data_IF_920289307271
#
_entry.id   IF_920289307271
#
_cell.length_a   1.000
_cell.length_b   1.000
_cell.length_c   1.000
_cell.angle_alpha   90.00
_cell.angle_beta   90.00
_cell.angle_gamma   90.00
#
_symmetry.space_group_name_H-M   'P 1'
#
loop_
_entity.id
_entity.type
_entity.pdbx_description
1 polymer ?
#
# COMPACT_ATOMS: atom_id res chain seq x y z
N UNK A 1 -6.52 -1.90 18.97
CA UNK A 1 -5.31 -0.98 18.78
C UNK A 1 -4.64 -0.23 20.11
N UNK A 2 -3.84 -0.09 20.11
CA UNK A 2 -4.07 1.35 21.53
C UNK A 2 -3.01 2.38 20.40
N UNK A 3 -3.47 3.66 20.15
CA UNK A 3 -2.92 4.59 19.52
C UNK A 3 -1.83 5.75 20.27
N UNK A 4 -0.72 6.54 19.60
CA UNK A 4 -0.22 7.90 20.01
C UNK A 4 -0.03 8.14 19.12
N UNK A 5 0.29 9.91 19.27
CA UNK A 5 0.92 10.63 18.37
C UNK A 5 1.98 11.66 19.08
N UNK A 6 2.71 11.09 18.77
CA UNK A 6 4.25 12.06 18.87
C UNK A 6 4.45 13.04 18.62
N UNK A 7 4.65 13.98 19.89
CA UNK A 7 5.17 15.06 19.36
C UNK A 7 6.77 15.74 20.02
N UNK A 8 7.07 17.19 18.73
CA UNK A 8 8.04 17.05 19.33
C UNK A 8 8.27 18.72 20.62
N UNK A 9 6.86 19.18 20.26
CA UNK A 9 7.01 20.39 21.15
C UNK A 9 4.95 20.71 21.83
N UNK A 10 5.08 20.79 23.35
CA UNK A 10 3.77 21.41 23.52
C UNK A 10 2.74 21.64 22.20
N UNK A 11 1.52 21.02 22.47
CA UNK A 11 0.32 22.13 21.29
C UNK A 11 -1.02 22.38 22.95
N UNK A 12 -2.08 23.32 22.52
CA UNK A 12 -2.77 23.61 23.36
C UNK A 12 -3.50 22.20 23.72
N UNK A 13 -3.72 21.14 23.07
CA UNK A 13 -4.61 20.21 22.51
C UNK A 13 -4.03 19.52 23.43
N UNK A 14 -2.55 18.85 24.05
CA UNK A 14 -2.30 18.07 24.90
C UNK A 14 -2.56 17.75 26.37
N UNK A 15 -3.37 18.39 26.96
CA UNK A 15 -4.01 18.47 27.99
C UNK A 15 -5.54 18.71 27.73
N UNK A 16 -5.66 18.58 26.61
CA UNK A 16 -7.33 18.61 26.33
C UNK A 16 -7.89 17.16 26.59
N UNK A 17 -9.32 17.62 27.28
CA UNK A 17 -9.66 15.89 27.42
C UNK A 17 -10.29 15.51 25.96
N UNK A 18 -9.51 14.38 25.58
CA UNK A 18 -9.50 14.33 24.00
C UNK A 18 -10.25 14.04 23.84
N UNK A 19 -11.36 14.69 22.71
CA UNK A 19 -12.53 13.65 22.21
C UNK A 19 -12.14 12.00 21.87
N UNK A 20 -13.09 11.55 22.04
CA UNK A 20 -12.84 10.12 22.50
C UNK A 20 -12.26 9.31 20.82
N UNK A 21 -12.87 9.85 19.64
CA UNK A 21 -12.05 9.82 18.53
C UNK A 21 -11.05 10.02 18.08
N UNK A 22 -9.89 10.71 18.78
CA UNK A 22 -8.38 10.93 18.70
C UNK A 22 -7.67 10.20 19.63
N UNK A 23 -6.10 10.13 18.77
CA UNK A 23 -5.29 9.29 19.30
C UNK A 23 -4.66 9.77 20.82
N UNK A 24 -4.14 9.63 21.54
CA UNK A 24 -3.70 10.21 22.68
C UNK A 24 -2.42 11.04 22.39
N UNK A 25 -2.18 12.11 22.75
CA UNK A 25 -1.01 13.19 22.37
C UNK A 25 -0.01 12.42 23.44
N UNK A 26 0.96 12.74 22.80
CA UNK A 26 2.54 12.54 23.71
C UNK A 26 3.70 13.63 23.62
N UNK A 27 4.19 13.99 24.42
CA UNK A 27 5.26 14.44 24.23
C UNK A 27 6.81 14.01 24.61
N UNK A 28 7.59 13.61 23.19
CA UNK A 28 8.73 13.32 23.20
C UNK A 28 10.08 13.70 24.57
N UNK A 29 10.63 12.93 25.26
CA UNK A 29 11.26 13.11 25.71
C UNK A 29 12.71 14.46 25.21
N UNK A 30 13.65 15.26 26.14
CA UNK A 30 14.19 16.20 25.78
C UNK A 30 15.53 15.35 25.37
N UNK A 31 16.45 15.80 24.04
CA UNK A 31 17.61 15.29 23.50
C UNK A 31 18.69 16.24 23.28
N UNK A 32 18.87 16.88 24.02
CA UNK A 32 19.45 18.37 24.07
C UNK A 32 21.01 18.03 24.14
N UNK A 33 21.16 16.65 25.26
CA UNK A 33 22.04 15.86 25.47
C UNK A 33 22.79 15.36 24.46
N UNK A 34 22.28 14.92 23.11
CA UNK A 34 22.18 14.18 22.28
C UNK A 34 23.66 14.94 20.61
N UNK A 35 24.39 14.50 20.36
CA UNK A 35 24.95 15.21 19.14
C UNK A 35 24.43 15.15 18.10
N UNK A 36 23.87 16.03 17.50
CA UNK A 36 23.51 15.74 15.83
C UNK A 36 24.10 16.78 14.84
N UNK A 37 25.17 16.16 13.84
CA UNK A 37 25.60 16.85 12.98
C UNK A 37 25.36 16.61 11.91
N UNK A 38 24.41 16.33 11.00
CA UNK A 38 24.16 15.97 9.56
C UNK A 38 23.45 17.67 9.09
N UNK A 39 23.94 18.32 8.19
CA UNK A 39 23.78 19.60 7.92
C UNK A 39 22.05 19.66 7.29
N UNK A 40 21.54 19.02 6.30
CA UNK A 40 20.41 18.92 5.55
C UNK A 40 19.36 18.72 6.35
N UNK A 41 19.37 18.15 7.40
CA UNK A 41 18.37 17.19 8.16
C UNK A 41 17.71 17.84 9.82
N UNK A 42 16.43 17.57 9.90
CA UNK A 42 15.88 18.19 11.06
C UNK A 42 16.87 17.23 12.83
N UNK A 43 17.15 18.38 13.81
CA UNK A 43 17.30 17.79 14.94
C UNK A 43 16.30 16.89 15.89
N UNK A 44 14.75 17.13 15.03
CA UNK A 44 13.63 16.06 16.08
C UNK A 44 13.72 15.01 14.74
N UNK A 45 14.78 14.20 14.34
CA UNK A 45 14.90 12.91 14.03
C UNK A 45 15.37 12.28 15.50
N UNK A 46 16.04 13.04 15.98
CA UNK A 46 16.42 12.05 17.21
C UNK A 46 15.51 11.61 18.49
N UNK A 47 14.40 12.55 18.09
CA UNK A 47 13.11 12.32 18.87
C UNK A 47 12.07 11.52 18.51
N UNK A 48 12.16 11.61 17.36
CA UNK A 48 11.37 10.60 16.19
C UNK A 48 11.78 9.25 16.44
N UNK A 49 13.18 8.72 16.78
CA UNK A 49 14.20 7.77 16.56
C UNK A 49 13.68 7.03 17.69
N UNK A 50 13.25 8.18 18.78
CA UNK A 50 13.11 7.22 20.16
C UNK A 50 11.64 6.54 20.64
N UNK A 51 11.08 7.16 19.63
CA UNK A 51 9.27 6.63 19.87
C UNK A 51 9.08 5.15 20.48
N UNK A 52 9.98 4.44 19.84
CA UNK A 52 9.31 3.15 20.50
C UNK A 52 10.08 2.80 21.81
N UNK A 53 11.21 3.36 22.07
CA UNK A 53 11.30 3.40 23.39
C UNK A 53 10.67 4.18 24.47
N UNK A 54 10.04 5.13 23.89
CA UNK A 54 9.52 6.07 24.92
C UNK A 54 7.85 5.55 24.73
N UNK A 55 7.74 4.70 23.67
CA UNK A 55 6.21 4.09 23.75
C UNK A 55 6.39 3.10 24.95
N UNK A 56 7.34 1.82 25.04
CA UNK A 56 8.02 0.64 25.80
C UNK A 56 7.76 1.50 27.30
N UNK A 57 8.32 2.76 27.80
CA UNK A 57 8.34 3.49 28.63
C UNK A 57 6.93 3.90 29.57
N UNK A 58 6.01 3.48 28.59
CA UNK A 58 4.27 3.93 29.02
C UNK A 58 4.15 2.56 29.74
N UNK A 59 5.26 1.67 30.04
CA UNK A 59 4.44 0.56 30.71
C UNK A 59 3.41 -0.53 30.27
N UNK A 60 3.01 -0.81 28.64
CA UNK A 60 1.73 -0.65 28.17
C UNK A 60 1.77 -2.35 28.52
N UNK A 61 0.54 -2.91 28.84
CA UNK A 61 0.42 -4.17 29.85
C UNK A 61 0.08 -4.67 28.33
N UNK A 62 -0.02 -6.26 28.04
CA UNK A 62 -0.03 -7.35 26.95
C UNK A 62 0.19 -6.49 25.70
N UNK A 63 1.28 -5.63 25.28
CA UNK A 63 1.45 -5.82 23.66
C UNK A 63 2.66 -6.85 23.54
N UNK A 64 2.11 -7.01 21.95
CA UNK A 64 3.63 -7.82 21.77
C UNK A 64 4.48 -7.40 20.65
N UNK A 65 3.69 -6.28 20.04
CA UNK A 65 4.69 -5.59 18.86
C UNK A 65 4.27 -4.06 19.03
N UNK A 66 5.18 -3.15 18.86
CA UNK A 66 5.67 -1.73 18.77
C UNK A 66 5.30 -1.40 17.17
N UNK A 67 4.08 -0.84 16.27
CA UNK A 67 4.31 -0.22 15.03
C UNK A 67 4.57 1.62 14.70
N UNK A 68 5.55 1.96 14.26
CA UNK A 68 5.66 3.26 14.12
C UNK A 68 4.91 3.33 12.18
N UNK A 69 5.15 5.04 12.36
CA UNK A 69 4.38 5.26 11.07
C UNK A 69 4.64 7.13 10.78
N UNK A 70 4.95 7.49 9.97
CA UNK A 70 4.51 9.04 9.66
C UNK A 70 2.85 9.54 9.54
N UNK A 71 2.94 10.87 10.07
CA UNK A 71 1.69 11.34 10.11
C UNK A 71 0.69 11.11 9.05
N UNK A 72 0.86 10.98 7.63
CA UNK A 72 0.78 10.71 6.88
C UNK A 72 0.46 9.53 6.23
N UNK A 73 1.05 8.86 7.08
CA UNK A 73 0.50 7.00 6.85
C UNK A 73 -0.48 6.06 7.10
N UNK A 74 -1.03 5.48 6.04
CA UNK A 74 -2.44 5.01 6.85
C UNK A 74 -2.34 3.24 6.17
N UNK A 75 -2.24 2.86 7.60
CA UNK A 75 -2.29 1.21 8.05
C UNK A 75 -3.83 0.90 7.77
N UNK A 76 -3.70 -0.34 7.31
CA UNK A 76 -4.33 -1.04 7.13
C UNK A 76 -4.74 -2.42 8.44
N UNK A 77 -5.08 -2.43 9.79
CA UNK A 77 -4.83 -3.03 11.05
C UNK A 77 -5.27 -4.35 10.79
N UNK A 78 -5.81 -4.96 10.06
CA UNK A 78 -6.40 -6.28 9.90
C UNK A 78 -5.30 -6.85 9.35
N UNK A 79 -5.02 -6.06 8.11
CA UNK A 79 -3.71 -6.87 7.24
C UNK A 79 -2.25 -6.83 7.93
N UNK A 80 -2.57 -5.75 9.02
CA UNK A 80 -0.91 -5.57 10.09
C UNK A 80 -1.34 -6.21 10.69
N UNK A 81 -1.98 -7.21 11.24
CA UNK A 81 -2.39 -8.18 12.64
C UNK A 81 -2.35 -9.34 12.07
N UNK A 82 -2.73 -9.39 10.86
CA UNK A 82 -2.58 -11.07 9.82
C UNK A 82 -1.01 -11.12 9.49
N UNK A 83 -0.20 -10.17 8.92
CA UNK A 83 1.47 -10.09 8.91
C UNK A 83 2.02 -10.79 10.10
N UNK A 84 1.48 -9.52 10.85
CA UNK A 84 2.38 -9.95 12.30
C UNK A 84 2.14 -11.11 13.11
N UNK A 85 0.80 -11.56 13.14
CA UNK A 85 0.73 -13.21 13.84
C UNK A 85 1.44 -14.42 12.73
N UNK A 86 1.89 -14.38 11.80
CA UNK A 86 3.12 -15.22 11.39
C UNK A 86 4.54 -15.25 11.67
N UNK A 87 4.91 -14.43 12.33
CA UNK A 87 6.26 -14.37 13.49
C UNK A 87 6.00 -14.44 14.99
N UNK A 88 6.88 -15.53 15.71
CA UNK A 88 7.39 -15.95 16.98
C UNK A 88 7.38 -14.24 17.54
N UNK A 89 6.43 -13.62 18.15
CA UNK A 89 6.56 -12.30 18.74
C UNK A 89 7.88 -12.35 20.09
N UNK A 90 7.93 -13.32 20.30
CA UNK A 90 8.94 -13.64 21.45
C UNK A 90 10.18 -13.63 20.49
N UNK A 91 10.37 -13.42 19.56
CA UNK A 91 11.94 -13.43 19.19
C UNK A 91 12.08 -11.67 18.70
N UNK A 92 13.06 -11.36 18.39
CA UNK A 92 13.91 -10.10 18.14
C UNK A 92 13.05 -10.00 16.34
N UNK A 93 12.00 -9.09 15.84
CA UNK A 93 12.04 -8.93 14.70
C UNK A 93 11.66 -7.53 14.45
N UNK A 94 12.39 -7.42 13.50
CA UNK A 94 11.86 -5.86 12.87
C UNK A 94 11.48 -5.54 11.48
N UNK A 95 10.34 -5.64 10.88
CA UNK A 95 9.60 -5.99 10.37
C UNK A 95 8.90 -4.92 9.08
N UNK A 96 9.35 -4.55 8.20
CA UNK A 96 8.99 -3.27 6.86
C UNK A 96 9.59 -3.77 5.59
N UNK A 97 9.52 -2.49 5.10
CA UNK A 97 9.94 -2.74 3.74
C UNK A 97 11.08 -1.20 3.09
N UNK A 98 12.17 -1.39 2.48
CA UNK A 98 12.73 -0.07 1.86
C UNK A 98 12.31 0.31 1.04
N UNK A 99 12.12 1.25 0.15
CA UNK A 99 11.74 2.07 -0.72
C UNK A 99 11.68 2.05 -2.00
N UNK A 100 10.31 2.12 -2.69
CA UNK A 100 10.13 1.93 -3.95
C UNK A 100 11.21 2.65 -4.86
N UNK A 101 11.81 3.52 -4.04
CA UNK A 101 13.13 4.17 -5.41
C UNK A 101 14.32 3.74 -4.84
N UNK A 102 14.97 3.31 -5.96
CA UNK A 102 16.45 2.82 -6.10
C UNK A 102 17.40 3.58 -5.26
N UNK A 103 17.41 4.73 -5.73
CA UNK A 103 18.47 5.61 -5.25
C UNK A 103 18.69 6.05 -3.59
N UNK A 104 17.11 6.32 -3.16
CA UNK A 104 16.77 6.03 -1.93
C UNK A 104 17.23 5.21 -1.01
N UNK A 105 17.29 4.06 -1.61
CA UNK A 105 17.77 2.70 -1.02
C UNK A 105 19.18 2.70 -0.97
N UNK A 106 20.03 3.38 -2.00
CA UNK A 106 21.29 3.35 -2.24
C UNK A 106 21.61 4.35 -1.11
N UNK A 107 21.32 5.62 -1.19
CA UNK A 107 22.10 6.75 0.22
C UNK A 107 21.77 6.34 1.14
N UNK A 108 20.52 5.55 1.41
CA UNK A 108 20.26 4.90 2.95
C UNK A 108 20.26 3.38 3.25
N UNK A 109 19.95 2.46 2.67
CA UNK A 109 19.92 1.25 2.95
C UNK A 109 19.01 0.24 2.43
N UNK A 110 19.42 -1.08 1.82
CA UNK A 110 18.61 -1.93 1.60
C UNK A 110 17.97 -2.75 2.87
N UNK A 111 19.17 -2.72 3.88
CA UNK A 111 18.63 -2.93 5.03
C UNK A 111 17.45 -2.48 6.03
N UNK A 112 17.34 -1.12 5.89
CA UNK A 112 16.64 -0.28 6.71
C UNK A 112 14.90 -0.29 6.14
N UNK A 113 14.17 -0.54 7.11
CA UNK A 113 12.51 -0.26 7.00
C UNK A 113 12.44 1.59 6.80
N UNK A 114 12.00 2.25 5.90
CA UNK A 114 11.72 3.26 5.93
C UNK A 114 10.36 4.09 7.05
N UNK A 115 10.91 4.98 7.57
CA UNK A 115 9.89 4.95 8.68
C UNK A 115 8.49 5.71 8.20
N UNK A 116 8.11 6.11 7.04
CA UNK A 116 7.29 6.72 6.38
C UNK A 116 6.07 5.41 5.86
N UNK A 117 6.80 4.49 5.12
CA UNK A 117 6.15 2.99 4.94
C UNK A 117 5.77 2.18 6.19
N UNK A 118 6.18 2.78 7.57
CA UNK A 118 6.07 2.10 8.96
C UNK A 118 6.45 0.90 8.80
N UNK A 119 6.69 0.40 10.75
CA UNK A 119 7.38 -0.91 10.48
C UNK A 119 6.96 -1.30 11.69
N UNK A 120 7.44 -2.62 12.19
CA UNK A 120 6.82 -3.16 13.38
C UNK A 120 8.38 -3.97 14.08
N UNK A 121 8.65 -3.79 15.83
CA UNK A 121 9.38 -4.01 16.11
C UNK A 121 8.37 -5.17 17.36
N UNK A 122 9.25 -6.03 17.45
CA UNK A 122 8.88 -7.13 18.25
C UNK A 122 8.97 -6.61 20.09
N UNK A 123 8.12 -6.85 20.90
CA UNK A 123 8.41 -6.28 22.17
C UNK A 123 9.91 -6.94 22.95
N UNK A 124 10.54 -8.04 22.73
CA UNK A 124 11.89 -8.27 23.06
C UNK A 124 12.91 -7.13 22.66
N UNK A 125 12.83 -7.02 20.94
CA UNK A 125 13.76 -6.40 20.28
C UNK A 125 13.28 -4.37 20.73
N UNK A 126 11.85 -3.92 21.09
CA UNK A 126 11.71 -2.87 21.60
C UNK A 126 12.62 -2.91 23.23
N UNK A 127 12.39 -3.84 23.76
CA UNK A 127 13.18 -3.64 25.33
C UNK A 127 14.44 -3.87 25.25
N UNK A 128 15.22 -4.31 24.02
CA UNK A 128 16.65 -4.29 23.88
C UNK A 128 17.13 -3.26 23.60
N UNK A 129 16.22 -2.64 22.35
CA UNK A 129 16.77 -1.35 21.89
C UNK A 129 16.52 0.27 22.89
N UNK A 130 15.26 -0.02 23.74
CA UNK A 130 15.41 1.18 24.47
C UNK A 130 16.39 1.03 25.99
N UNK A 131 17.40 -0.14 26.18
CA UNK A 131 18.79 -0.29 26.87
C UNK A 131 19.74 0.48 26.56
N UNK A 132 19.47 0.24 25.17
CA UNK A 132 21.56 0.52 24.22
C UNK A 132 20.92 2.38 23.02
N UNK A 133 19.43 2.41 23.41
CA UNK A 133 19.67 3.25 21.84
C UNK A 133 20.21 4.70 22.23
N UNK A 134 19.97 5.52 23.37
CA UNK A 134 20.53 6.47 23.43
C UNK A 134 22.38 6.52 23.73
N UNK A 135 22.64 5.50 23.58
CA UNK A 135 24.43 5.42 23.53
C UNK A 135 24.38 5.26 21.98
N UNK A 136 23.70 4.40 21.56
CA UNK A 136 23.67 4.48 20.02
C UNK A 136 23.46 5.30 19.13
N UNK A 137 22.61 6.43 19.49
CA UNK A 137 22.26 8.04 19.32
C UNK A 137 23.33 8.63 18.89
N UNK A 138 24.74 8.33 20.10
CA UNK A 138 25.38 8.79 20.40
C UNK A 138 26.74 9.40 19.34
N UNK A 139 26.94 7.44 18.80
CA UNK A 139 27.82 7.14 17.96
C UNK A 139 28.09 7.46 16.20
N UNK A 140 25.77 7.89 16.21
CA UNK A 140 25.80 8.27 14.81
C UNK A 140 24.84 9.54 14.63
N UNK A 141 25.56 10.71 15.12
CA UNK A 141 25.56 11.89 15.16
C UNK A 141 25.38 12.37 13.33
N UNK A 142 25.88 11.94 12.48
CA UNK A 142 25.46 12.37 11.31
C UNK A 142 25.13 11.71 10.32
N UNK A 143 23.74 10.56 11.03
CA UNK A 143 23.17 10.08 10.07
C UNK A 143 21.62 11.60 9.66
N UNK A 144 20.66 10.74 8.99
CA UNK A 144 19.96 12.32 8.23
C UNK A 144 18.67 12.11 8.77
N UNK A 145 17.77 10.78 9.23
CA UNK A 145 16.42 10.74 9.65
C UNK A 145 16.24 9.95 10.97
N UNK A 146 15.52 9.47 11.30
CA UNK A 146 14.99 8.53 11.92
C UNK A 146 15.00 7.58 11.82
N UNK A 147 14.58 6.38 11.17
CA UNK A 147 14.53 5.59 10.52
C UNK A 147 16.45 4.95 10.06
N UNK A 148 17.04 5.81 9.59
CA UNK A 148 18.08 5.52 9.34
C UNK A 148 19.05 5.61 10.80
N UNK A 149 18.37 6.14 11.71
CA UNK A 149 19.29 5.61 12.93
C UNK A 149 18.71 4.66 14.10
N UNK A 150 17.40 4.34 13.66
CA UNK A 150 16.90 3.07 13.93
C UNK A 150 17.95 2.08 13.32
N UNK A 151 17.92 1.56 11.95
CA UNK A 151 18.45 0.99 11.32
C UNK A 151 19.79 0.74 12.02
N UNK A 152 20.95 2.12 11.87
CA UNK A 152 22.03 1.87 12.85
C UNK A 152 21.88 1.14 13.96
N UNK A 153 21.00 1.39 14.94
CA UNK A 153 21.12 0.71 15.74
C UNK A 153 20.79 -0.59 16.09
N UNK A 154 19.77 -0.97 14.89
CA UNK A 154 19.37 -2.38 14.49
C UNK A 154 20.70 -3.17 14.42
N UNK A 155 20.99 -2.59 13.47
CA UNK A 155 22.95 -3.22 12.94
C UNK A 155 24.07 -3.30 14.32
N UNK A 156 23.43 -2.40 15.56
CA UNK A 156 24.26 -2.94 16.38
C UNK A 156 24.05 -3.72 16.68
N UNK A 157 22.56 -4.51 17.44
CA UNK A 157 22.22 -5.29 17.84
C UNK A 157 22.04 -6.43 17.12
N UNK A 158 22.52 -6.64 15.79
CA UNK A 158 22.29 -7.81 14.81
C UNK A 158 21.37 -8.28 14.26
N UNK A 159 20.34 -7.79 14.39
CA UNK A 159 18.79 -7.52 14.11
C UNK A 159 18.64 -7.02 12.38
N UNK A 160 18.50 -7.63 11.84
CA UNK A 160 18.14 -7.74 10.42
C UNK A 160 16.61 -7.22 9.69
N UNK A 161 16.62 -6.16 9.09
CA UNK A 161 14.90 -6.37 8.27
C UNK A 161 14.37 -7.52 7.98
N UNK A 162 13.36 -7.51 8.57
CA UNK A 162 12.35 -8.92 7.98
C UNK A 162 11.50 -7.83 7.15
N UNK A 163 11.89 -8.17 5.61
CA UNK A 163 11.03 -7.50 4.71
C UNK A 163 10.00 -7.98 4.69
N UNK A 164 8.65 -7.22 4.48
CA UNK A 164 7.83 -7.37 3.99
C UNK A 164 7.15 -6.39 3.11
N UNK A 165 6.54 -7.22 1.35
CA UNK A 165 5.94 -6.49 0.17
C UNK A 165 4.56 -5.71 0.42
N UNK A 166 4.10 -5.38 1.40
CA UNK A 166 3.02 -4.52 2.18
C UNK A 166 3.38 -3.28 2.41
N UNK A 167 4.53 -2.97 3.39
CA UNK A 167 4.87 -1.68 3.42
C UNK A 167 5.42 -0.91 2.52
N UNK A 168 4.51 0.14 2.04
CA UNK A 168 4.66 1.30 1.33
C UNK A 168 5.17 2.20 1.47
N UNK A 169 6.10 2.84 1.41
CA UNK A 169 6.85 3.78 1.44
C UNK A 169 6.61 5.16 0.52
N UNK A 170 6.43 4.64 -1.28
CA UNK A 170 6.03 5.33 -2.27
C UNK A 170 6.98 6.67 -1.90
N UNK A 171 8.42 6.87 -2.36
CA UNK A 171 8.95 7.76 -2.40
C UNK A 171 9.18 7.96 -4.22
N UNK A 172 7.92 8.35 -4.60
CA UNK A 172 7.44 8.53 -5.53
C UNK A 172 6.17 9.93 -6.11
N UNK A 173 6.26 10.54 -7.13
CA UNK A 173 5.24 11.56 -7.04
C UNK A 173 4.40 10.90 -8.48
N UNK A 174 3.20 11.73 -8.69
CA UNK A 174 2.27 11.43 -9.71
C UNK A 174 1.01 10.55 -9.47
N UNK A 175 0.58 9.43 -10.29
CA UNK A 175 -0.29 8.70 -10.26
C UNK A 175 0.05 7.06 -9.51
N UNK A 176 -0.32 6.48 -8.61
CA UNK A 176 -0.32 5.47 -7.79
C UNK A 176 -0.65 4.03 -8.81
N UNK A 177 -1.38 4.61 -9.79
CA UNK A 177 -2.41 3.68 -10.44
C UNK A 177 -1.45 2.50 -10.87
N UNK A 178 -0.19 2.19 -11.32
CA UNK A 178 0.14 1.46 -11.62
C UNK A 178 0.78 0.39 -10.69
N UNK A 179 1.04 0.81 -9.16
CA UNK A 179 1.64 0.25 -8.34
C UNK A 179 0.58 -0.28 -7.50
N UNK A 180 -0.64 0.33 -7.22
CA UNK A 180 -1.82 0.21 -6.56
C UNK A 180 -2.36 -1.32 -7.86
N UNK A 181 -2.43 -0.91 -9.03
CA UNK A 181 -3.22 -2.20 -9.31
C UNK A 181 -2.56 -3.29 -10.18
N UNK A 182 -1.05 -3.23 -9.99
CA UNK A 182 -0.40 -4.42 -9.99
C UNK A 182 0.35 -4.70 -8.78
N UNK A 183 -0.34 -4.80 -7.94
CA UNK A 183 0.35 -4.61 -6.25
C UNK A 183 0.50 -6.16 -5.62
N UNK A 184 1.65 -6.47 -5.26
CA UNK A 184 2.55 -7.93 -5.22
C UNK A 184 1.51 -8.58 -4.34
N UNK A 185 1.39 -9.86 -4.85
CA UNK A 185 0.13 -11.69 -3.84
C UNK A 185 0.80 -11.15 -2.53
N UNK A 186 0.57 -9.83 -1.91
CA UNK A 186 0.91 -10.16 -0.45
C UNK A 186 -0.41 -9.39 0.36
N UNK A 187 -0.83 -9.11 1.33
CA UNK A 187 -1.41 -8.43 2.10
C UNK A 187 -0.98 -7.11 2.02
N UNK A 188 -1.70 -6.30 1.74
CA UNK A 188 -1.03 -4.40 1.52
C UNK A 188 -1.31 -3.63 3.08
N UNK A 189 -0.36 -3.95 3.57
CA UNK A 189 0.03 -2.80 5.17
C UNK A 189 -0.32 -1.72 5.14
N UNK A 190 0.30 -0.79 4.20
CA UNK A 190 0.55 0.48 4.41
C UNK A 190 0.54 1.05 3.13
N UNK A 191 0.31 2.72 3.46
CA UNK A 191 0.88 3.62 1.94
C UNK A 191 1.05 4.83 2.89
N UNK A 192 2.30 5.64 2.45
CA UNK A 192 2.62 6.66 2.37
C UNK A 192 2.66 7.72 1.65
N UNK A 193 2.80 8.79 1.98
CA UNK A 193 3.00 10.35 0.96
C UNK A 193 1.56 10.30 0.31
N UNK A 194 0.48 9.97 1.33
CA UNK A 194 -0.85 9.95 0.43
C UNK A 194 -0.99 11.99 0.23
N UNK A 195 -0.43 12.77 0.83
CA UNK A 195 -0.90 14.01 0.76
C UNK A 195 0.02 14.63 -0.45
N UNK A 196 0.85 14.10 -1.21
CA UNK A 196 2.19 14.55 -2.16
C UNK A 196 1.85 13.85 -3.56
N UNK A 197 0.95 12.27 -3.19
CA UNK A 197 1.16 11.49 -4.43
C UNK A 197 -0.90 12.21 -5.18
N UNK A 198 -0.63 11.77 -6.67
CA UNK A 198 -2.04 11.40 -7.30
C UNK A 198 -3.55 11.06 -5.98
N UNK A 199 -4.67 11.48 -6.07
CA UNK A 199 -5.25 10.80 -5.37
C UNK A 199 -5.69 9.21 -5.78
N UNK A 200 -6.14 8.32 -4.93
CA UNK A 200 -6.24 7.28 -5.22
C UNK A 200 -7.54 6.85 -6.16
N UNK A 201 -8.66 7.69 -5.70
CA UNK A 201 -9.46 8.18 -6.65
C UNK A 201 -9.53 9.44 -6.77
N UNK A 202 -9.66 9.37 -8.71
CA UNK A 202 -9.01 10.72 -9.13
C UNK A 202 -10.46 11.91 -9.69
N UNK A 203 -12.09 10.84 -9.56
CA UNK A 203 -13.39 11.14 -9.25
C UNK A 203 -13.52 12.38 -7.48
N UNK A 204 -12.80 11.62 -6.81
CA UNK A 204 -13.38 11.97 -5.24
C UNK A 204 -12.22 13.13 -5.02
N UNK A 205 -13.31 14.25 -4.32
CA UNK A 205 -12.65 15.80 -4.04
C UNK A 205 -11.31 15.88 -3.42
N UNK A 206 -11.02 15.12 -2.42
CA UNK A 206 -9.88 15.22 -1.43
C UNK A 206 -9.44 13.55 -1.18
N UNK A 207 -8.13 14.03 -0.74
CA UNK A 207 -7.35 13.05 -0.45
C UNK A 207 -7.86 11.58 0.84
N UNK A 208 -8.25 12.63 2.33
CA UNK A 208 -8.83 11.92 2.94
C UNK A 208 -10.78 11.20 2.77
N UNK A 209 -10.77 11.64 1.72
CA UNK A 209 -11.95 11.26 1.25
C UNK A 209 -12.11 10.05 0.69
N UNK A 210 -10.98 9.98 -0.56
CA UNK A 210 -10.37 8.94 -1.01
C UNK A 210 -10.12 7.68 -0.36
N UNK A 211 -9.32 7.86 0.90
CA UNK A 211 -8.74 7.06 1.84
C UNK A 211 -10.68 6.66 2.21
N UNK A 212 -11.40 7.55 3.09
CA UNK A 212 -12.87 6.80 3.45
C UNK A 212 -13.38 5.68 2.43
N UNK A 213 -13.35 6.09 1.19
CA UNK A 213 -14.06 5.19 0.50
C UNK A 213 -13.27 3.93 0.45
N UNK A 214 -12.22 3.86 0.55
CA UNK A 214 -11.22 2.62 0.58
C UNK A 214 -11.83 1.77 1.88
N UNK A 215 -11.35 2.72 3.17
CA UNK A 215 -11.98 2.26 4.61
C UNK A 215 -13.35 1.92 4.92
N UNK A 216 -14.31 2.61 4.50
CA UNK A 216 -15.74 2.65 4.04
C UNK A 216 -16.55 1.24 3.30
N UNK A 217 -15.53 0.97 2.69
CA UNK A 217 -16.07 -0.02 1.53
C UNK A 217 -15.18 -1.07 1.26
N UNK A 218 -14.14 -1.31 0.71
CA UNK A 218 -13.74 -2.55 0.53
C UNK A 218 -12.79 -2.98 1.25
N UNK A 219 -11.96 -2.63 2.28
CA UNK A 219 -11.77 -2.69 3.52
C UNK A 219 -12.31 -3.44 4.50
N UNK A 220 -13.49 -2.76 4.88
CA UNK A 220 -14.45 -3.03 5.13
C UNK A 220 -15.21 -4.31 5.14
N UNK A 221 -15.42 -4.37 3.89
CA UNK A 221 -15.88 -5.70 3.34
C UNK A 221 -14.96 -6.55 3.05
N UNK A 222 -13.67 -6.68 2.92
CA UNK A 222 -12.74 -8.03 2.70
C UNK A 222 -11.17 -7.14 2.55
N UNK A 223 -10.70 -6.89 3.51
CA UNK A 223 -9.11 -6.07 3.72
C UNK A 223 -8.10 -6.62 2.99
N UNK A 224 -8.21 -8.20 3.21
CA UNK A 224 -6.92 -8.98 2.89
C UNK A 224 -7.27 -9.32 1.03
N UNK A 225 -8.34 -8.73 0.43
CA UNK A 225 -8.45 -8.70 -0.94
C UNK A 225 -8.20 -7.22 -1.65
N UNK A 226 -7.98 -6.02 -0.85
CA UNK A 226 -7.61 -5.30 -1.12
C UNK A 226 -6.42 -4.66 -2.39
N UNK A 227 -6.75 -4.39 -3.28
CA UNK A 227 -5.35 -4.02 -4.50
C UNK A 227 -5.19 -5.62 -4.66
N UNK A 228 -5.58 -6.73 -4.46
CA UNK A 228 -4.98 -7.62 -5.15
C UNK A 228 -5.60 -8.36 -6.32
N UNK A 229 -4.34 -8.26 -7.49
CA UNK A 229 -4.77 -8.36 -8.87
C UNK A 229 -5.49 -9.75 -9.30
N UNK A 230 -5.89 -9.89 -10.29
CA UNK A 230 -6.42 -10.77 -10.69
C UNK A 230 -6.84 -11.00 -12.72
N UNK A 231 -6.00 -11.46 -13.47
CA UNK A 231 -5.85 -11.46 -14.62
C UNK A 231 -7.04 -12.53 -15.48
N UNK A 232 -7.88 -11.84 -16.59
CA UNK A 232 -8.46 -12.92 -17.41
C UNK A 232 -8.88 -12.45 -18.42
N UNK A 233 -9.20 -13.00 -19.41
CA UNK A 233 -9.23 -12.58 -20.86
C UNK A 233 -11.08 -13.04 -21.26
N UNK A 234 -11.60 -11.42 -22.06
CA UNK A 234 -12.79 -11.64 -22.79
C UNK A 234 -12.62 -12.12 -24.27
N UNK A 235 -12.41 -13.40 -24.48
CA UNK A 235 -11.68 -14.22 -25.63
C UNK A 235 -12.77 -13.16 -26.99
N UNK A 236 -13.86 -12.97 -27.04
CA UNK A 236 -14.39 -13.16 -28.00
C UNK A 236 -14.26 -11.39 -28.62
N UNK A 237 -13.79 -10.35 -28.11
CA UNK A 237 -13.73 -9.64 -27.97
C UNK A 237 -11.64 -9.38 -28.43
N UNK A 238 -11.01 -10.22 -28.08
CA UNK A 238 -9.63 -10.74 -27.47
C UNK A 238 -8.97 -9.52 -26.34
N UNK A 239 -10.04 -9.12 -25.20
CA UNK A 239 -9.47 -7.83 -24.14
C UNK A 239 -8.67 -8.64 -23.26
N UNK A 240 -7.70 -7.65 -22.66
CA UNK A 240 -7.07 -8.54 -21.01
C UNK A 240 -7.60 -7.85 -20.67
N UNK A 241 -8.17 -8.81 -19.28
CA UNK A 241 -9.08 -7.96 -18.04
C UNK A 241 -8.39 -8.02 -16.52
N UNK A 242 -7.80 -7.28 -16.21
CA UNK A 242 -6.89 -6.80 -15.00
C UNK A 242 -7.73 -6.32 -13.74
N UNK A 243 -8.03 -7.01 -12.79
CA UNK A 243 -8.88 -6.27 -11.59
C UNK A 243 -8.26 -6.37 -10.48
N UNK A 244 -7.69 -5.40 -9.92
CA UNK A 244 -7.29 -5.08 -8.75
C UNK A 244 -8.26 -4.50 -7.64
N UNK A 245 -8.66 -5.77 -6.96
CA UNK A 245 -10.24 -5.65 -6.22
C UNK A 245 -10.15 -4.62 -4.98
N UNK A 246 -11.61 -3.93 -4.95
CA UNK A 246 -11.45 -2.77 -4.57
C UNK A 246 -11.11 -1.26 -4.41
N UNK A 247 -9.76 -1.00 -6.06
CA UNK A 247 -9.54 -0.07 -6.58
C UNK A 247 -9.67 0.41 -8.14
N UNK A 248 -9.62 -0.73 -8.89
CA UNK A 248 -9.08 -0.63 -10.30
C UNK A 248 -9.49 -1.53 -11.38
N UNK A 249 -10.44 -1.70 -12.20
CA UNK A 249 -10.61 -2.58 -13.47
C UNK A 249 -9.71 -1.67 -14.53
N UNK A 250 -8.88 -2.42 -15.12
CA UNK A 250 -8.07 -2.25 -16.60
C UNK A 250 -8.61 -3.13 -17.56
N UNK A 251 -9.02 -2.57 -18.71
CA UNK A 251 -9.49 -3.68 -19.96
C UNK A 251 -8.01 -2.85 -21.22
N UNK A 252 -7.72 -3.85 -21.53
CA UNK A 252 -6.59 -3.65 -22.57
C UNK A 252 -7.19 -4.14 -23.71
N UNK A 253 -6.83 -3.45 -24.62
CA UNK A 253 -7.16 -4.39 -25.69
C UNK A 253 -5.91 -5.67 -26.29
N UNK A 254 -6.45 -6.70 -27.10
CA UNK A 254 -5.42 -7.72 -27.05
C UNK A 254 -5.16 -8.48 -26.30
N UNK A 255 -4.30 -9.58 -25.97
CA UNK A 255 -3.84 -10.22 -25.00
C UNK A 255 -2.25 -10.23 -24.27
N UNK A 256 -2.37 -9.44 -23.18
CA UNK A 256 -1.66 -9.26 -22.51
C UNK A 256 -1.37 -10.75 -21.61
N UNK A 257 -0.14 -10.83 -21.81
CA UNK A 257 0.38 -12.28 -20.43
C UNK A 257 0.08 -11.77 -19.29
N UNK A 258 0.09 -12.51 -17.86
CA UNK A 258 -0.21 -12.45 -16.64
C UNK A 258 1.19 -11.85 -16.11
N UNK A 259 2.55 -12.16 -16.92
CA UNK A 259 3.85 -12.24 -16.40
C UNK A 259 4.17 -10.36 -17.10
N UNK A 260 3.20 -9.68 -18.07
CA UNK A 260 3.74 -8.15 -18.35
C UNK A 260 2.47 -7.39 -17.49
N UNK A 261 1.13 -8.24 -17.18
CA UNK A 261 0.38 -7.51 -16.44
C UNK A 261 0.89 -7.79 -15.04
N UNK A 262 1.39 -8.48 -14.57
CA UNK A 262 2.02 -8.10 -12.81
C UNK A 262 3.01 -6.94 -12.90
N UNK A 263 3.79 -6.50 -13.95
CA UNK A 263 4.66 -5.58 -14.19
C UNK A 263 3.86 -3.90 -14.06
N UNK A 264 4.44 -3.50 -12.90
CA UNK A 264 3.54 -1.92 -12.66
C UNK A 264 3.83 -0.80 -14.03
N UNK A 265 2.33 -0.50 -14.19
CA UNK A 265 2.36 0.44 -15.36
C UNK A 265 3.31 1.94 -14.71
N UNK A 266 4.24 2.35 -15.67
CA UNK A 266 4.79 3.60 -15.18
C UNK A 266 3.79 4.60 -15.30
N UNK A 267 2.70 5.08 -13.95
CA UNK A 267 1.95 5.63 -13.88
C UNK A 267 2.61 7.36 -13.10
N UNK A 268 3.92 7.07 -12.51
CA UNK A 268 4.86 7.75 -11.41
C UNK A 268 6.04 8.03 -11.80
N UNK A 269 6.76 8.92 -11.23
CA UNK A 269 8.02 9.47 -11.47
C UNK A 269 8.37 9.39 -10.64
N UNK A 270 9.79 8.61 -9.89
CA UNK A 270 10.65 8.87 -9.47
C UNK A 270 10.82 10.44 -8.36
N UNK A 271 11.06 9.69 -7.18
CA UNK A 271 11.48 11.30 -5.95
C UNK A 271 12.16 11.88 -6.43
N UNK A 272 13.41 11.61 -7.30
CA UNK A 272 14.37 12.53 -8.03
C UNK A 272 14.51 13.22 -8.99
N UNK A 273 13.03 13.28 -9.25
CA UNK A 273 12.51 13.61 -10.37
C UNK A 273 12.44 13.68 -11.82
N UNK A 274 13.41 12.64 -11.97
CA UNK A 274 14.30 11.87 -13.13
C UNK A 274 13.28 11.12 -13.72
N UNK A 275 13.03 11.23 -15.06
CA UNK A 275 12.25 10.08 -15.71
C UNK A 275 13.28 8.96 -16.17
N UNK A 276 13.79 8.71 -15.15
CA UNK A 276 14.70 7.32 -15.46
C UNK A 276 14.08 6.23 -14.87
N UNK A 277 13.92 5.06 -15.82
CA UNK A 277 13.50 3.91 -15.66
C UNK A 277 14.17 3.05 -14.27
N UNK A 278 15.15 3.30 -14.49
CA UNK A 278 16.17 2.33 -13.89
C UNK A 278 16.39 2.85 -12.32
N UNK A 279 15.72 3.89 -11.91
CA UNK A 279 15.25 4.61 -10.69
C UNK A 279 14.48 3.97 -9.37
N UNK A 280 14.14 2.94 -10.19
CA UNK A 280 12.84 2.30 -9.00
C UNK A 280 13.72 0.97 -8.53
N UNK A 281 13.11 0.34 -7.35
CA UNK A 281 13.77 -1.17 -6.86
C UNK A 281 13.22 -2.06 -6.98
N UNK A 282 12.55 -2.03 -8.99
CA UNK A 282 11.32 -3.07 -9.17
C UNK A 282 11.53 -2.67 -10.71
N UNK A 283 10.78 -3.85 -11.27
CA UNK A 283 11.08 -3.72 -12.38
C UNK A 283 9.41 -2.88 -12.98
N UNK A 284 9.40 -1.86 -14.04
CA UNK A 284 8.16 -1.04 -14.54
C UNK A 284 7.77 -1.12 -16.53
N UNK A 285 6.82 -1.15 -16.56
CA UNK A 285 6.46 -1.33 -17.88
C UNK A 285 6.01 0.18 -18.22
N UNK A 286 7.04 0.76 -19.55
CA UNK A 286 6.05 1.88 -20.44
C UNK A 286 4.61 2.07 -20.29
N UNK A 287 3.56 3.15 -20.06
CA UNK A 287 2.42 3.73 -20.39
C UNK A 287 2.24 3.10 -21.30
N UNK A 288 2.50 3.26 -22.62
CA UNK A 288 2.18 3.32 -23.64
C UNK A 288 3.39 2.57 -24.59
N UNK A 289 3.59 1.56 -25.19
CA UNK A 289 4.51 1.22 -26.12
C UNK A 289 3.14 1.22 -27.74
N UNK A 290 2.45 0.40 -27.36
CA UNK A 290 1.49 0.22 -28.63
C UNK A 290 0.11 1.09 -28.15
N UNK A 291 0.05 2.43 -29.18
CA UNK A 291 -1.19 3.26 -28.67
C UNK A 291 -3.04 2.13 -28.82
N UNK A 292 -2.77 1.26 -29.32
CA UNK A 292 -4.03 0.26 -29.12
C UNK A 292 -4.28 -0.30 -27.62
N UNK A 293 -3.04 -0.41 -27.08
CA UNK A 293 -3.12 -0.93 -25.68
C UNK A 293 -2.70 0.06 -24.87
N UNK A 294 -2.86 1.01 -24.74
CA UNK A 294 -2.94 2.05 -23.71
C UNK A 294 -4.98 1.36 -23.09
N UNK A 295 -4.58 1.17 -21.49
CA UNK A 295 -5.43 0.38 -20.74
C UNK A 295 -6.67 1.65 -20.86
N UNK A 296 -7.70 0.98 -20.90
CA UNK A 296 -9.16 1.62 -20.59
C UNK A 296 -9.24 1.55 -18.93
N UNK A 297 -9.71 2.50 -18.17
CA UNK A 297 -9.68 2.32 -16.81
C UNK A 297 -10.62 2.77 -15.83
N UNK A 298 -11.35 1.86 -15.36
CA UNK A 298 -12.75 1.84 -14.49
C UNK A 298 -12.04 2.18 -12.93
N UNK A 299 -12.34 3.18 -12.07
CA UNK A 299 -12.05 3.36 -10.98
C UNK A 299 -13.13 2.62 -10.10
N UNK A 300 -13.11 2.63 -8.87
CA UNK A 300 -14.03 1.82 -7.83
C UNK A 300 -15.21 3.43 -7.81
N UNK A 301 -16.24 3.09 -7.78
CA UNK A 301 -17.49 4.03 -7.66
C UNK A 301 -18.15 3.70 -6.23
N UNK A 302 -18.56 2.21 -5.98
CA UNK A 302 -19.55 1.36 -4.98
C UNK A 302 -19.06 0.09 -4.41
N UNK A 303 -19.50 -0.15 -3.46
CA UNK A 303 -18.93 -1.42 -2.96
C UNK A 303 -19.94 -1.76 -2.27
N UNK A 304 -21.00 -2.59 -1.99
CA UNK A 304 -21.50 -3.72 -0.95
C UNK A 304 -21.73 -5.02 -0.40
N UNK A 305 -22.15 -5.63 0.25
CA UNK A 305 -21.96 -6.72 0.91
C UNK A 305 -23.34 -7.00 0.82
N UNK A 306 -23.56 -8.33 -0.65
CA UNK A 306 -24.96 -9.12 -0.76
C UNK A 306 -25.12 -10.21 -0.13
N UNK A 307 -25.93 -10.23 0.88
CA UNK A 307 -26.36 -10.66 2.17
C UNK A 307 -26.83 -12.26 1.18
N UNK A 308 -27.53 -11.95 0.65
CA UNK A 308 -28.38 -13.61 -0.29
C UNK A 308 -27.89 -14.47 -0.78
N UNK A 309 -26.64 -13.79 -1.60
CA UNK A 309 -25.62 -14.52 -2.19
C UNK A 309 -24.40 -14.69 -1.83
N UNK A 310 -23.95 -14.43 -0.02
CA UNK A 310 -22.76 -13.69 0.59
C UNK A 310 -21.57 -13.91 -0.33
N UNK A 311 -21.47 -12.79 -0.98
CA UNK A 311 -21.03 -12.07 -1.73
C UNK A 311 -20.41 -10.55 -1.50
N UNK A 312 -19.53 -10.05 -1.75
CA UNK A 312 -18.76 -8.61 -2.07
C UNK A 312 -19.45 -8.57 -3.49
N UNK A 313 -20.06 -6.93 -3.92
CA UNK A 313 -20.43 -6.89 -5.01
C UNK A 313 -19.82 -5.03 -5.27
N UNK A 314 -18.57 -4.99 -6.58
CA UNK A 314 -17.91 -4.23 -6.32
C UNK A 314 -18.27 -3.48 -7.77
N UNK A 315 -18.79 -1.98 -7.61
CA UNK A 315 -18.97 -1.12 -8.84
C UNK A 315 -17.84 -0.43 -9.81
N UNK A 316 -17.62 -0.38 -10.62
CA UNK A 316 -16.53 0.74 -11.60
C UNK A 316 -17.51 1.05 -12.31
N UNK A 317 -16.61 2.43 -12.42
CA UNK A 317 -17.11 3.31 -13.41
C UNK A 317 -15.80 3.71 -14.22
N UNK A 318 -16.81 4.28 -15.44
CA UNK A 318 -15.37 3.76 -16.26
C UNK A 318 -14.50 5.31 -16.23
N UNK A 319 -13.19 5.87 -16.45
CA UNK A 319 -12.50 6.97 -16.34
C UNK A 319 -12.67 7.55 -17.61
N UNK A 320 -12.52 8.73 -17.91
CA UNK A 320 -12.66 9.98 -19.14
C UNK A 320 -11.00 9.74 -18.93
N UNK A 321 -10.73 9.14 -19.98
CA UNK A 321 -9.46 9.35 -21.00
C UNK A 321 -9.20 9.71 -21.79
N UNK A 322 -8.35 10.63 -22.54
CA UNK A 322 -8.33 10.33 -24.18
C UNK A 322 -7.33 9.29 -24.41
N UNK A 323 -7.83 8.14 -25.60
CA UNK A 323 -7.13 7.16 -26.06
C UNK A 323 -6.72 7.85 -27.29
N UNK A 324 -5.20 7.47 -27.65
CA UNK A 324 -4.72 7.86 -28.93
C UNK A 324 -5.23 6.76 -30.41
N UNK A 325 -5.49 7.70 -31.60
CA UNK A 325 -5.83 6.96 -32.20
C UNK A 325 -5.49 6.00 -32.26
N UNK A 326 -6.34 4.78 -32.92
CA UNK A 326 -5.90 3.18 -33.13
C UNK A 326 -6.54 2.56 -34.14
N UNK A 327 -6.17 2.20 -35.20
CA UNK A 327 -6.49 1.06 -35.86
C UNK A 327 -7.01 -0.45 -35.72
N UNK A 328 -7.69 -0.47 -34.74
CA UNK A 328 -8.49 -1.71 -33.76
C UNK A 328 -9.63 -1.68 -34.78
N UNK A 329 -9.83 -3.10 -35.57
CA UNK A 329 -11.18 -3.62 -36.31
C UNK A 329 -12.36 -3.13 -35.41
N UNK A 330 -12.47 -3.42 -33.92
CA UNK A 330 -13.75 -3.63 -33.08
C UNK A 330 -13.85 -2.69 -32.38
N UNK A 331 -15.09 -1.55 -32.11
CA UNK A 331 -15.51 -0.45 -31.08
C UNK A 331 -14.19 -0.96 -29.90
N UNK A 332 -13.87 0.26 -29.66
CA UNK A 332 -12.91 0.08 -28.08
C UNK A 332 -14.11 -0.15 -26.74
N UNK A 333 -13.52 -0.37 -26.03
CA UNK A 333 -14.37 -0.80 -25.03
C UNK A 333 -15.03 0.31 -24.00
N UNK A 334 -14.24 2.03 -24.19
CA UNK A 334 -15.03 2.77 -24.23
C UNK A 334 -16.83 2.68 -24.89
N UNK A 335 -16.88 2.12 -26.02
CA UNK A 335 -18.15 2.16 -26.35
C UNK A 335 -18.87 0.99 -26.22
N UNK A 336 -18.47 0.03 -25.21
CA UNK A 336 -18.66 -1.48 -25.22
C UNK A 336 -19.33 -1.15 -23.85
N UNK A 337 -19.05 -0.71 -22.82
CA UNK A 337 -18.81 -0.97 -21.53
C UNK A 337 -18.41 0.43 -21.06
N UNK A 338 -20.11 0.80 -20.43
CA UNK A 338 -20.13 1.67 -19.23
C UNK A 338 -19.47 1.55 -18.08
N UNK A 339 -19.75 0.09 -17.34
CA UNK A 339 -19.76 -0.06 -15.67
C UNK A 339 -19.22 -1.22 -16.18
N UNK A 340 -18.58 -2.05 -15.07
CA UNK A 340 -17.81 -3.10 -14.39
C UNK A 340 -18.53 -3.26 -12.97
N UNK A 341 -19.16 -4.67 -12.88
CA UNK A 341 -19.63 -5.45 -11.65
C UNK A 341 -18.50 -6.23 -11.30
N UNK A 342 -17.90 -6.27 -10.05
CA UNK A 342 -17.01 -7.36 -10.09
C UNK A 342 -17.58 -7.95 -8.57
N UNK A 343 -18.29 -9.27 -8.84
CA UNK A 343 -18.72 -10.09 -7.79
C UNK A 343 -17.10 -10.94 -7.03
N UNK A 344 -17.24 -10.98 -5.61
CA UNK A 344 -16.23 -11.75 -5.27
C UNK A 344 -17.00 -12.01 -3.55
N UNK A 345 -16.37 -13.43 -3.08
CA UNK A 345 -16.67 -14.42 -1.86
C UNK A 345 -15.88 -13.36 -0.77
N UNK A 346 -16.10 -13.22 0.10
CA UNK A 346 -15.26 -12.72 0.87
C UNK A 346 -14.19 -13.85 1.68
N UNK A 347 -13.12 -13.48 1.50
CA UNK A 347 -12.01 -14.30 2.20
C UNK A 347 -10.81 -14.00 3.32
N UNK A 348 -11.44 -13.62 4.19
CA UNK A 348 -10.53 -13.00 5.49
C UNK A 348 -9.19 -13.98 5.69
N UNK A 349 -9.35 -15.04 5.08
CA UNK A 349 -8.14 -16.55 5.82
C UNK A 349 -7.36 -16.37 4.52
N UNK A 350 -7.16 -15.44 3.73
CA UNK A 350 -6.78 -15.21 2.34
C UNK A 350 -5.33 -15.74 2.37
N UNK A 351 -4.56 -15.21 3.38
CA UNK A 351 -3.09 -15.07 3.61
C UNK A 351 -2.76 -16.21 4.39
N UNK A 352 -3.89 -16.92 5.31
CA UNK A 352 -3.66 -18.23 5.99
C UNK A 352 -2.70 -19.26 5.18
N UNK A 353 -2.88 -19.51 3.69
CA UNK A 353 -2.42 -20.13 2.82
C UNK A 353 -1.08 -19.42 2.19
N UNK A 354 -0.81 -20.13 1.18
CA UNK A 354 0.51 -19.89 0.59
C UNK A 354 0.14 -18.59 -0.56
N UNK A 355 0.56 -17.79 -0.62
CA UNK A 355 0.30 -16.13 -1.72
C UNK A 355 0.03 -16.81 -3.02
N UNK A 356 -1.01 -16.88 -3.18
CA UNK A 356 -1.77 -17.06 -4.66
C UNK A 356 -2.52 -16.34 -5.08
N UNK A 357 -2.26 -15.99 -5.97
CA UNK A 357 -3.74 -14.31 -7.13
C UNK A 357 -4.73 -15.45 -6.92
N UNK A 358 -6.05 -14.57 -6.94
CA UNK A 358 -7.41 -15.16 -7.18
C UNK A 358 -7.42 -15.18 -8.80
N UNK A 359 -8.35 -15.76 -9.41
CA UNK A 359 -8.61 -16.01 -10.50
C UNK A 359 -9.98 -15.03 -10.88
N UNK A 360 -9.86 -14.84 -12.14
CA UNK A 360 -11.15 -14.33 -12.67
C UNK A 360 -11.66 -15.02 -13.83
N UNK A 361 -13.14 -14.70 -14.01
CA UNK A 361 -13.59 -15.30 -14.54
C UNK A 361 -14.99 -14.03 -15.21
N UNK A 362 -14.06 -13.29 -17.20
CA UNK A 362 -15.55 -12.68 -17.69
C UNK A 362 -16.58 -13.31 -18.25
N UNK A 363 -18.00 -12.54 -17.77
CA UNK A 363 -19.16 -13.14 -18.77
C UNK A 363 -19.21 -11.72 -19.69
N UNK A 364 -19.67 -12.53 -20.91
CA UNK A 364 -20.54 -11.76 -21.83
C UNK A 364 -20.68 -10.01 -21.26
N UNK A 365 -20.87 -8.68 -22.08
CA UNK A 365 -21.82 -7.74 -22.14
C UNK A 365 -23.32 -7.90 -22.22
N UNK A 366 -23.50 -6.67 -21.54
CA UNK A 366 -25.39 -7.02 -20.95
C UNK A 366 -25.64 -5.80 -20.72
N UNK A 367 -27.33 -5.51 -20.88
CA UNK A 367 -27.67 -4.28 -21.15
C UNK A 367 -28.32 -4.49 -19.48
N UNK A 368 -27.87 -3.47 -18.71
CA UNK A 368 -28.45 -3.29 -17.14
C UNK A 368 -29.44 -2.57 -17.39
N UNK A 369 -30.29 -2.31 -16.14
CA UNK A 369 -31.78 -2.17 -16.20
C UNK A 369 -32.01 -0.33 -16.60
N UNK A 370 -30.65 0.55 -16.35
CA UNK A 370 -31.04 1.54 -17.56
C UNK A 370 -30.29 1.63 -18.91
N UNK A 371 -30.30 0.26 -19.31
CA UNK A 371 -29.58 0.45 -20.75
C UNK A 371 -27.55 0.51 -21.03
N UNK A 372 -27.20 0.89 -19.74
CA UNK A 372 -25.74 1.01 -19.63
C UNK A 372 -25.55 -0.28 -19.96
N UNK A 373 -24.11 -0.12 -20.99
CA UNK A 373 -23.68 -1.51 -21.08
C UNK A 373 -22.71 -2.13 -19.54
N UNK A 374 -22.85 -2.79 -19.63
CA UNK A 374 -22.31 -3.68 -18.34
C UNK A 374 -21.10 -5.02 -18.31
N UNK A 375 -20.44 -5.05 -17.77
CA UNK A 375 -19.92 -6.49 -18.01
C UNK A 375 -19.47 -6.81 -16.36
N UNK A 376 -19.59 -7.92 -16.52
CA UNK A 376 -19.51 -8.57 -14.98
C UNK A 376 -18.62 -9.45 -14.73
N UNK A 377 -17.82 -9.51 -13.98
CA UNK A 377 -16.72 -10.39 -13.77
C UNK A 377 -16.58 -11.27 -12.13
N UNK A 378 -16.51 -12.42 -12.14
CA UNK A 378 -16.28 -13.21 -11.02
C UNK A 378 -14.91 -13.18 -10.40
N UNK A 379 -14.48 -12.75 -8.96
CA UNK A 379 -13.16 -13.00 -8.94
C UNK A 379 -13.26 -13.71 -7.49
N UNK A 380 -12.65 -15.19 -7.72
CA UNK A 380 -12.72 -16.07 -6.58
C UNK A 380 -11.08 -17.50 -6.61
N UNK A 381 -11.28 -18.11 -5.33
CA UNK A 381 -9.97 -18.92 -5.36
C UNK A 381 -10.29 -19.32 -7.01
N UNK A 382 -8.81 -19.76 -7.24
CA UNK A 382 -8.82 -20.72 -8.45
C UNK A 382 -8.96 -21.64 -8.20
N UNK A 383 -9.73 -22.27 -9.36
CA UNK A 383 -9.75 -23.75 -9.15
C UNK A 383 -9.13 -24.81 -9.26
N UNK A 384 -8.86 -26.23 -9.53
CA UNK A 384 -7.66 -27.48 -9.62
C UNK A 384 -7.22 -26.79 -11.14
N UNK A 385 -6.14 -26.63 -11.21
CA UNK A 385 -5.54 -26.44 -12.86
C UNK A 385 -5.72 -25.43 -13.12
N UNK A 386 -6.35 -24.64 -13.04
CA UNK A 386 -7.09 -23.02 -13.69
C UNK A 386 -5.78 -22.24 -13.54
N UNK A 387 -5.62 -21.65 -14.87
CA UNK A 387 -5.04 -20.48 -14.95
C UNK A 387 -5.39 -19.83 -16.09
N UNK A 388 -4.95 -18.40 -16.21
CA UNK A 388 -5.54 -16.71 -17.20
C UNK A 388 -4.89 -17.70 -18.64
N UNK A 389 -6.12 -18.16 -19.47
CA UNK A 389 -5.74 -18.42 -20.61
C UNK A 389 -7.02 -17.98 -21.39
N UNK A 390 -6.66 -18.22 -22.99
CA UNK A 390 -7.58 -17.72 -23.90
C UNK A 390 -8.46 -19.21 -24.42
#
# INVERSE_FOLDING_TARGET
>A
MRGYVWLDKPVKELNSPSSSLLPILKLSSDTSKLPYTHKHGSRSALRLSRIVSETLRLHPTNVRWFVMGDDDTVFLPDNLVTVLSRYDHRQPYYIGSHSESHLQNIYFSYGMAYGGGGFAISRPLAESIAKMQDRCLRRYPSLYGSDDRIHACMAELGVPLTRHPGFHQYDVYGSLLGLLAAHPVAPLVSLHHLDIVDPIFPSVRSHPAAVRRLFDGPVKLDSAAVMQQSICYERSKRWTVSVSWGFVVQIVRGVVSPREMETPLRTFVNWYRRADYTGYSFNTRPLVRNPCQKPFIYYLSSSRYDRSRRVTVTTYDRHRQDHPPCPWPDPGPSRLVDRIVVTKKPDPSLWDRAPRRNCCRVTPVRNGKHGEKVMNVDVGVCRDGEISEI
#
